data_IF_823597620915
#
_entry.id   IF_823597620915
#
_cell.length_a   1.000
_cell.length_b   1.000
_cell.length_c   1.000
_cell.angle_alpha   90.00
_cell.angle_beta   90.00
_cell.angle_gamma   90.00
#
_symmetry.space_group_name_H-M   'P 1'
#
loop_
_entity.id
_entity.type
_entity.pdbx_description
1 polymer ?
#
# COMPACT_ATOMS: atom_id res chain seq x y z
N UNK A 1 27.21 50.99 -3.82
CA UNK A 1 27.49 50.67 -2.10
C UNK A 1 27.51 48.54 -2.72
N UNK A 2 29.15 48.62 -2.08
CA UNK A 2 30.24 47.42 -1.59
C UNK A 2 29.92 46.88 -0.64
N UNK A 3 29.39 45.56 -0.41
CA UNK A 3 29.43 44.91 0.37
C UNK A 3 30.61 43.99 1.12
N UNK A 4 30.95 44.64 2.49
CA UNK A 4 32.23 43.88 3.40
C UNK A 4 32.04 42.14 3.01
N UNK A 5 33.07 42.04 2.80
CA UNK A 5 33.14 40.57 3.24
C UNK A 5 33.93 40.51 4.64
N UNK A 6 33.53 39.52 5.05
CA UNK A 6 33.96 39.03 6.77
C UNK A 6 35.08 38.46 6.25
N UNK A 7 36.41 38.26 6.80
CA UNK A 7 37.72 37.22 6.76
C UNK A 7 37.66 36.84 8.17
N UNK A 8 37.45 35.01 7.57
CA UNK A 8 37.55 34.19 8.14
C UNK A 8 38.66 33.50 8.42
N UNK A 9 39.48 33.94 9.48
CA UNK A 9 40.71 33.03 10.22
C UNK A 9 40.54 32.01 10.59
N UNK A 10 40.93 31.10 9.70
CA UNK A 10 40.84 29.06 10.16
C UNK A 10 42.11 28.99 10.88
N UNK A 11 43.07 29.94 11.80
CA UNK A 11 44.04 29.04 12.46
C UNK A 11 43.68 29.38 14.00
N UNK A 12 42.54 29.51 14.45
CA UNK A 12 41.79 29.38 16.08
C UNK A 12 41.08 28.64 16.35
N UNK A 13 41.02 27.01 15.05
CA UNK A 13 40.33 26.23 15.51
C UNK A 13 40.99 25.08 15.87
N UNK A 14 41.85 24.76 16.51
CA UNK A 14 42.20 22.95 16.92
C UNK A 14 42.63 22.92 18.16
N UNK A 15 42.88 22.97 19.24
CA UNK A 15 42.82 22.88 20.03
C UNK A 15 41.38 23.07 21.79
N UNK A 16 40.20 23.72 21.40
CA UNK A 16 39.40 23.70 22.57
C UNK A 16 37.94 22.85 21.66
N UNK A 17 37.77 22.18 20.93
CA UNK A 17 36.83 21.27 21.02
C UNK A 17 36.87 19.76 20.89
N UNK A 18 38.16 19.33 21.12
CA UNK A 18 38.74 18.05 21.93
C UNK A 18 38.39 17.97 23.69
N UNK A 19 38.55 19.23 24.14
CA UNK A 19 38.65 19.51 25.41
C UNK A 19 36.60 19.29 25.61
N UNK A 20 35.47 20.20 24.71
CA UNK A 20 34.17 20.20 25.08
C UNK A 20 34.02 19.11 24.64
N UNK A 21 34.18 18.19 23.50
CA UNK A 21 33.79 16.93 23.01
C UNK A 21 34.55 15.79 24.30
N UNK A 22 35.13 15.70 24.65
CA UNK A 22 36.09 15.12 26.01
C UNK A 22 34.86 15.21 27.18
N UNK A 23 34.52 16.81 27.61
CA UNK A 23 33.90 16.97 28.69
C UNK A 23 32.30 16.66 28.37
N UNK A 24 31.90 16.71 27.24
CA UNK A 24 30.53 16.12 26.89
C UNK A 24 30.23 14.53 26.80
N UNK A 25 31.55 13.72 26.46
CA UNK A 25 31.69 12.40 26.62
C UNK A 25 31.39 11.69 28.10
N UNK A 26 32.40 12.93 29.24
CA UNK A 26 32.66 12.59 30.60
C UNK A 26 30.86 13.27 31.08
N UNK A 27 30.23 13.91 30.27
CA UNK A 27 29.10 13.92 30.92
C UNK A 27 28.23 12.97 30.76
N UNK A 28 28.05 11.73 29.85
CA UNK A 28 27.56 10.76 29.40
C UNK A 28 27.68 9.40 29.87
N UNK A 29 29.08 9.68 30.94
CA UNK A 29 29.10 8.52 32.27
C UNK A 29 28.33 8.10 33.33
N UNK A 30 27.56 9.63 33.17
CA UNK A 30 26.54 9.17 34.13
C UNK A 30 25.13 9.61 33.78
N UNK A 31 24.62 9.13 32.89
CA UNK A 31 23.42 9.32 32.69
C UNK A 31 22.63 8.19 33.38
N UNK A 32 21.95 8.84 34.39
CA UNK A 32 21.03 8.33 35.63
C UNK A 32 19.82 7.86 34.01
N UNK A 33 20.16 6.36 33.36
CA UNK A 33 18.91 5.80 32.97
C UNK A 33 18.27 5.73 33.97
N UNK A 34 16.89 6.18 33.89
CA UNK A 34 15.89 5.69 34.64
C UNK A 34 15.66 4.79 34.88
N UNK A 35 15.57 4.33 36.29
CA UNK A 35 15.39 2.97 37.25
C UNK A 35 14.56 2.12 36.10
N UNK A 36 13.88 2.16 35.39
CA UNK A 36 13.45 0.99 34.35
C UNK A 36 14.01 -0.15 33.95
N UNK A 37 13.67 -1.41 33.56
CA UNK A 37 14.43 -2.26 33.38
C UNK A 37 14.81 -2.68 32.15
N UNK A 38 14.25 -1.63 31.26
CA UNK A 38 14.38 -1.75 29.31
C UNK A 38 15.40 -0.96 29.58
N UNK A 39 15.75 0.09 29.72
CA UNK A 39 16.85 1.17 29.81
C UNK A 39 18.59 0.45 30.17
N UNK A 40 18.56 -0.26 31.44
CA UNK A 40 19.80 -0.86 31.90
C UNK A 40 19.66 -1.86 31.08
N UNK A 41 19.05 -2.58 30.62
CA UNK A 41 19.09 -3.81 29.10
C UNK A 41 19.46 -3.40 28.07
N UNK A 42 18.75 -2.49 27.58
CA UNK A 42 19.47 -1.66 26.52
C UNK A 42 20.94 -1.01 26.74
N UNK A 43 21.60 -0.83 27.85
CA UNK A 43 22.85 -0.04 27.78
C UNK A 43 23.52 -1.42 27.88
N UNK A 44 23.75 -2.19 28.55
CA UNK A 44 24.30 -3.49 28.88
C UNK A 44 24.32 -4.31 27.64
N UNK A 45 23.11 -4.43 26.90
CA UNK A 45 23.60 -5.14 25.58
C UNK A 45 24.44 -4.01 24.14
N UNK A 46 23.62 -2.76 24.51
CA UNK A 46 24.43 -1.66 23.52
C UNK A 46 26.01 -1.55 23.60
N UNK A 47 26.45 -0.93 25.15
CA UNK A 47 27.73 -1.12 25.61
C UNK A 47 28.46 -1.94 25.00
N UNK A 48 27.84 -3.56 25.86
CA UNK A 48 28.73 -4.67 25.15
C UNK A 48 28.63 -4.96 24.09
N UNK A 49 28.25 -4.61 23.13
CA UNK A 49 27.84 -4.75 21.89
C UNK A 49 29.11 -4.24 21.51
N UNK A 50 29.41 -2.60 21.57
CA UNK A 50 30.26 -1.83 21.37
C UNK A 50 31.16 -1.75 21.31
N UNK A 51 31.55 -2.82 22.74
CA UNK A 51 32.89 -2.54 23.59
C UNK A 51 33.37 -3.75 22.28
N UNK A 52 32.69 -5.00 21.96
CA UNK A 52 32.84 -6.15 21.54
C UNK A 52 33.43 -6.06 19.83
N UNK A 53 32.81 -4.53 19.29
CA UNK A 53 32.79 -4.49 17.97
C UNK A 53 34.38 -3.71 18.51
N UNK A 54 34.08 -2.80 19.22
CA UNK A 54 35.64 -2.21 19.02
C UNK A 54 36.99 -2.87 19.24
N UNK A 55 37.16 -3.58 20.04
CA UNK A 55 37.78 -5.41 20.33
C UNK A 55 37.99 -5.75 18.67
N UNK A 56 36.56 -6.42 18.36
CA UNK A 56 37.25 -6.57 17.05
C UNK A 56 37.67 -6.22 15.97
N UNK A 57 37.59 -4.37 15.79
CA UNK A 57 38.13 -3.88 14.46
C UNK A 57 39.68 -3.38 15.00
N UNK A 58 40.05 -3.72 15.96
CA UNK A 58 41.40 -3.71 16.36
C UNK A 58 41.92 -4.80 16.40
N UNK A 59 41.93 -5.64 16.35
CA UNK A 59 42.18 -7.06 15.99
C UNK A 59 42.50 -7.59 14.83
N UNK A 60 43.28 -8.64 14.29
CA UNK A 60 43.95 -8.85 13.07
C UNK A 60 43.37 -9.73 11.93
N UNK A 61 41.67 -10.09 12.54
CA UNK A 61 40.73 -10.83 11.75
C UNK A 61 39.88 -10.52 11.11
N UNK A 62 40.28 -9.05 10.75
CA UNK A 62 39.49 -8.39 9.55
C UNK A 62 38.73 -9.43 8.17
N UNK A 63 39.66 -10.15 7.54
CA UNK A 63 39.22 -11.00 6.89
C UNK A 63 38.02 -11.82 7.08
N UNK A 64 38.13 -13.07 8.28
CA UNK A 64 37.51 -13.46 8.26
C UNK A 64 36.03 -12.65 9.32
N UNK A 65 35.62 -11.38 9.23
CA UNK A 65 34.88 -10.65 9.34
C UNK A 65 33.98 -10.12 7.79
N UNK A 66 35.25 -10.28 7.01
CA UNK A 66 34.59 -9.74 6.17
C UNK A 66 33.70 -10.84 5.17
N UNK A 67 34.52 -12.29 5.16
CA UNK A 67 33.46 -13.69 4.55
C UNK A 67 32.25 -13.43 5.08
N UNK A 68 32.05 -13.74 6.32
CA UNK A 68 31.23 -13.79 7.16
C UNK A 68 30.04 -12.74 6.43
N UNK A 69 30.67 -11.00 6.45
CA UNK A 69 29.48 -10.16 5.77
C UNK A 69 29.02 -10.83 4.60
N UNK A 70 30.14 -10.66 3.54
CA UNK A 70 29.72 -11.00 2.55
C UNK A 70 28.77 -12.53 2.24
N UNK A 71 28.67 -13.31 3.22
CA UNK A 71 28.04 -14.46 3.64
C UNK A 71 26.40 -14.31 3.75
N UNK A 72 25.90 -13.06 4.79
CA UNK A 72 25.07 -12.60 5.55
C UNK A 72 23.88 -11.23 4.03
N UNK A 73 24.73 -10.78 3.19
CA UNK A 73 24.61 -10.12 2.48
C UNK A 73 23.63 -11.29 1.39
N UNK A 74 24.72 -12.05 1.01
CA UNK A 74 24.01 -13.25 -0.14
C UNK A 74 22.57 -13.99 0.13
N UNK A 75 23.02 -14.23 1.95
CA UNK A 75 21.38 -14.09 2.16
C UNK A 75 20.29 -13.33 2.22
N UNK A 76 20.48 -12.26 2.41
CA UNK A 76 19.73 -11.03 2.14
C UNK A 76 19.39 -10.86 1.12
N UNK A 77 19.98 -11.31 0.17
CA UNK A 77 19.44 -11.22 -1.64
C UNK A 77 18.75 -12.03 -2.01
N UNK A 78 19.07 -13.72 -1.05
CA UNK A 78 18.32 -14.69 -1.65
C UNK A 78 17.20 -14.86 -0.59
N UNK A 79 16.99 -14.49 0.31
CA UNK A 79 15.70 -13.82 1.08
C UNK A 79 15.17 -12.95 0.43
N UNK A 80 15.14 -11.80 -0.06
CA UNK A 80 14.53 -11.08 -1.02
C UNK A 80 14.10 -11.31 -2.17
N UNK A 81 14.94 -12.36 -2.89
CA UNK A 81 14.70 -12.88 -4.63
C UNK A 81 13.34 -13.99 -3.76
N UNK A 82 13.23 -14.91 -2.84
CA UNK A 82 12.52 -15.52 -2.36
C UNK A 82 11.03 -14.65 -1.86
N UNK A 83 11.35 -13.87 -1.07
CA UNK A 83 9.78 -13.42 -0.55
C UNK A 83 9.76 -12.67 -1.98
N UNK A 84 10.27 -12.20 -3.04
CA UNK A 84 9.76 -11.13 -4.43
C UNK A 84 8.81 -12.68 -5.11
N UNK A 85 9.34 -13.97 -5.12
CA UNK A 85 8.57 -14.73 -5.53
C UNK A 85 7.59 -15.71 -4.51
N UNK A 86 7.48 -15.14 -3.68
CA UNK A 86 6.56 -15.94 -2.55
C UNK A 86 6.16 -15.52 -1.10
N UNK A 87 5.44 -14.16 -1.53
CA UNK A 87 5.43 -13.28 -0.56
C UNK A 87 4.55 -13.39 0.71
N UNK A 88 3.50 -14.73 0.74
CA UNK A 88 2.83 -15.42 1.50
C UNK A 88 3.96 -16.30 2.82
N UNK A 89 4.77 -16.49 2.36
CA UNK A 89 6.24 -17.09 3.33
C UNK A 89 6.95 -15.89 3.97
N UNK A 90 7.15 -14.64 3.45
CA UNK A 90 7.95 -13.80 4.41
C UNK A 90 7.94 -14.05 5.71
N UNK A 91 7.47 -14.12 6.70
CA UNK A 91 7.68 -14.27 7.62
C UNK A 91 8.72 -15.59 7.90
N UNK A 92 8.24 -16.54 7.10
CA UNK A 92 9.22 -18.13 7.17
C UNK A 92 10.35 -17.57 6.82
N UNK A 93 10.37 -16.60 5.75
CA UNK A 93 11.91 -16.49 4.99
C UNK A 93 12.54 -15.84 5.90
N UNK A 94 11.82 -14.74 6.57
CA UNK A 94 12.96 -14.14 7.30
C UNK A 94 13.01 -14.52 8.59
N UNK A 95 12.63 -15.39 9.50
CA UNK A 95 12.85 -16.18 10.54
C UNK A 95 13.84 -17.01 10.08
N UNK A 96 13.76 -18.11 8.93
CA UNK A 96 14.62 -18.33 8.19
C UNK A 96 16.04 -18.27 7.66
N UNK A 97 16.08 -16.59 7.06
CA UNK A 97 17.11 -16.42 7.01
C UNK A 97 17.78 -15.58 7.63
N UNK A 98 17.04 -15.38 9.27
CA UNK A 98 17.77 -15.58 10.77
C UNK A 98 18.39 -16.61 11.20
N UNK A 99 17.74 -17.72 11.13
CA UNK A 99 17.94 -19.28 11.66
C UNK A 99 19.31 -19.97 10.34
N UNK A 100 19.32 -19.37 9.32
CA UNK A 100 20.28 -19.84 8.14
C UNK A 100 21.56 -19.42 8.75
N UNK A 101 21.77 -17.91 9.03
CA UNK A 101 23.40 -17.04 9.65
C UNK A 101 23.55 -18.75 10.61
N UNK A 102 24.37 -19.66 10.63
CA UNK A 102 24.68 -20.90 11.32
C UNK A 102 25.68 -20.07 12.34
N UNK A 103 26.42 -19.09 12.13
CA UNK A 103 27.17 -18.37 12.98
C UNK A 103 25.68 -18.16 14.03
N UNK A 104 24.67 -17.33 14.00
CA UNK A 104 24.12 -17.07 15.07
C UNK A 104 23.04 -18.18 15.68
N UNK A 105 23.09 -18.94 15.24
CA UNK A 105 22.12 -20.36 16.05
C UNK A 105 23.86 -20.93 16.80
N UNK A 106 24.49 -21.34 16.15
CA UNK A 106 25.70 -21.70 16.95
C UNK A 106 26.27 -21.08 18.28
N UNK A 107 26.27 -19.61 18.22
CA UNK A 107 26.61 -19.00 19.47
C UNK A 107 25.43 -18.55 20.52
N UNK A 108 24.06 -18.77 20.03
CA UNK A 108 23.50 -19.11 21.22
C UNK A 108 23.26 -20.41 21.61
N UNK A 109 23.34 -21.60 21.15
CA UNK A 109 23.19 -22.52 21.64
C UNK A 109 24.49 -22.53 22.82
N UNK A 110 25.67 -21.68 22.30
CA UNK A 110 26.98 -22.15 23.36
C UNK A 110 27.03 -21.15 24.32
N UNK A 111 26.43 -20.15 24.16
CA UNK A 111 26.58 -19.57 25.60
C UNK A 111 25.45 -18.79 25.93
N UNK A 112 24.12 -19.28 25.10
CA UNK A 112 22.75 -18.57 25.67
C UNK A 112 22.12 -19.11 27.16
N UNK A 113 22.95 -19.62 27.45
CA UNK A 113 22.39 -20.04 29.13
C UNK A 113 23.05 -18.58 29.92
N UNK A 114 24.61 -18.10 29.42
CA UNK A 114 25.28 -17.50 29.57
C UNK A 114 24.87 -15.79 29.30
N UNK A 115 24.51 -15.75 28.52
CA UNK A 115 23.78 -14.37 28.41
C UNK A 115 22.45 -14.55 28.77
N UNK A 116 21.72 -15.54 29.12
CA UNK A 116 20.26 -15.51 29.70
C UNK A 116 20.43 -15.21 31.41
N UNK A 117 21.63 -15.83 31.74
CA UNK A 117 22.33 -15.44 33.37
C UNK A 117 22.88 -13.98 33.47
N UNK A 118 23.21 -13.02 32.41
CA UNK A 118 23.81 -11.77 32.84
C UNK A 118 22.70 -10.83 32.45
N UNK A 119 21.49 -11.07 31.55
CA UNK A 119 20.19 -10.75 31.89
C UNK A 119 19.43 -10.72 32.32
N UNK A 120 19.11 -11.99 33.03
CA UNK A 120 18.43 -11.29 34.52
C UNK A 120 19.25 -10.98 35.97
N UNK A 121 20.70 -11.12 35.88
CA UNK A 121 21.35 -10.16 36.93
C UNK A 121 21.16 -8.69 36.04
N UNK A 122 20.99 -8.52 35.22
CA UNK A 122 20.71 -6.74 34.79
C UNK A 122 19.15 -6.51 35.10
N UNK A 123 18.21 -7.23 35.63
CA UNK A 123 17.06 -6.85 35.92
C UNK A 123 17.01 -6.76 37.17
N UNK A 124 17.18 -8.00 38.06
CA UNK A 124 17.31 -8.06 39.60
C UNK A 124 18.25 -7.24 40.45
N UNK A 125 19.58 -6.93 39.68
CA UNK A 125 20.75 -6.07 40.15
C UNK A 125 20.69 -4.59 39.67
N UNK A 126 20.23 -3.91 40.15
CA UNK A 126 20.85 -2.66 39.27
C UNK A 126 22.04 -1.80 39.18
N UNK A 127 22.50 -2.40 40.02
CA UNK A 127 23.94 -2.02 40.69
C UNK A 127 25.36 -2.92 39.89
N UNK A 128 24.79 -3.85 39.02
CA UNK A 128 25.73 -4.79 38.25
C UNK A 128 25.53 -4.63 36.70
N UNK A 129 24.97 -3.31 36.53
CA UNK A 129 25.20 -2.92 34.84
C UNK A 129 26.53 -2.99 34.44
N UNK A 130 27.83 -2.11 34.83
CA UNK A 130 28.88 -2.12 34.02
C UNK A 130 29.76 -3.56 34.73
N UNK A 131 29.50 -4.19 35.36
CA UNK A 131 30.09 -6.24 35.43
C UNK A 131 29.16 -6.92 34.31
N UNK A 132 27.84 -6.79 34.17
CA UNK A 132 27.03 -7.29 33.16
C UNK A 132 27.45 -6.89 32.12
N UNK A 133 27.90 -5.27 31.33
CA UNK A 133 28.02 -5.04 30.38
C UNK A 133 29.27 -5.59 29.76
N UNK A 134 29.90 -5.78 30.52
CA UNK A 134 31.46 -5.75 30.45
C UNK A 134 31.59 -7.71 30.23
N UNK A 135 30.69 -8.83 31.26
CA UNK A 135 30.44 -9.69 30.98
C UNK A 135 29.20 -10.37 29.41
N UNK A 136 28.91 -9.00 29.50
CA UNK A 136 28.25 -9.37 28.29
C UNK A 136 29.00 -8.81 26.81
N UNK A 137 29.74 -8.05 26.88
CA UNK A 137 31.16 -7.84 25.90
C UNK A 137 31.69 -8.98 25.35
N UNK A 138 31.59 -9.72 26.55
CA UNK A 138 32.91 -11.14 26.76
C UNK A 138 32.25 -12.28 26.34
N UNK A 139 30.92 -12.18 26.75
CA UNK A 139 30.01 -13.72 26.29
C UNK A 139 29.24 -13.33 25.17
N UNK A 140 28.29 -12.54 25.41
CA UNK A 140 27.00 -11.85 24.78
C UNK A 140 27.83 -10.83 23.53
N UNK A 141 28.82 -10.46 23.48
CA UNK A 141 29.38 -9.07 22.60
C UNK A 141 29.63 -9.84 21.26
N UNK A 142 30.39 -10.83 21.26
CA UNK A 142 30.29 -12.01 19.51
C UNK A 142 29.08 -12.26 19.05
N UNK A 143 28.39 -12.27 19.99
CA UNK A 143 26.81 -12.77 19.57
C UNK A 143 26.62 -11.33 19.33
N UNK A 144 26.06 -10.43 19.64
CA UNK A 144 25.81 -9.14 19.70
C UNK A 144 26.12 -9.04 18.23
N UNK A 145 27.83 -8.44 17.90
CA UNK A 145 28.31 -8.29 16.87
C UNK A 145 27.90 -8.93 15.47
N UNK A 146 27.68 -10.38 15.87
CA UNK A 146 27.50 -11.10 14.97
C UNK A 146 25.87 -10.82 14.28
N UNK A 147 24.99 -10.56 15.19
CA UNK A 147 23.66 -10.45 15.00
C UNK A 147 23.53 -9.22 14.55
N UNK A 148 24.52 -8.03 14.38
CA UNK A 148 24.76 -6.58 13.90
C UNK A 148 25.19 -6.68 12.50
N UNK A 149 26.39 -7.94 12.37
CA UNK A 149 26.76 -8.24 11.23
C UNK A 149 26.00 -9.15 10.03
N UNK A 150 25.22 -9.88 10.45
CA UNK A 150 24.40 -10.56 10.08
C UNK A 150 23.20 -9.81 9.91
N UNK A 151 22.47 -8.82 10.67
CA UNK A 151 21.27 -7.83 10.57
C UNK A 151 21.91 -6.84 9.38
N UNK A 152 23.18 -6.61 9.41
CA UNK A 152 23.77 -5.07 8.78
C UNK A 152 23.84 -5.62 7.30
N UNK A 153 24.20 -6.60 7.50
CA UNK A 153 24.57 -7.23 6.00
C UNK A 153 23.03 -7.77 5.15
N UNK A 154 22.21 -8.10 6.16
CA UNK A 154 20.95 -8.63 5.51
C UNK A 154 20.45 -7.42 5.20
N UNK A 155 20.16 -6.03 5.83
CA UNK A 155 19.93 -5.23 5.38
C UNK A 155 20.34 -4.41 4.20
N UNK A 156 22.21 -4.39 3.96
CA UNK A 156 22.55 -4.34 3.02
C UNK A 156 22.82 -5.08 1.63
N UNK A 157 22.38 -6.08 1.79
CA UNK A 157 22.04 -7.01 0.97
C UNK A 157 20.51 -7.10 0.57
N UNK A 158 19.73 -6.59 1.75
CA UNK A 158 18.06 -6.17 0.79
C UNK A 158 18.40 -5.06 0.00
N UNK A 159 19.33 -3.83 0.70
CA UNK A 159 19.24 -2.48 -0.08
C UNK A 159 19.77 -2.70 -1.28
N UNK A 160 20.70 -3.38 -1.35
CA UNK A 160 21.47 -3.82 -3.19
C UNK A 160 20.66 -4.73 -3.92
N UNK A 161 19.99 -5.40 -3.35
CA UNK A 161 19.02 -6.87 -4.20
C UNK A 161 18.12 -5.73 -4.55
N UNK A 162 17.19 -4.77 -3.96
CA UNK A 162 16.16 -3.81 -3.87
C UNK A 162 16.78 -2.83 -5.20
N UNK A 163 17.70 -2.50 -5.25
CA UNK A 163 18.51 -1.77 -6.11
C UNK A 163 18.61 -2.28 -8.06
N UNK A 164 19.43 -3.82 -7.09
CA UNK A 164 19.44 -4.54 -8.38
C UNK A 164 18.00 -4.79 -9.27
N UNK A 165 17.17 -5.46 -8.81
CA UNK A 165 15.83 -5.97 -8.89
C UNK A 165 14.74 -5.08 -9.20
N UNK A 166 14.94 -3.47 -8.56
CA UNK A 166 14.42 -2.88 -8.91
C UNK A 166 14.43 -1.36 -9.27
N UNK A 167 15.96 -1.49 -9.61
CA UNK A 167 16.39 -0.16 -10.43
C UNK A 167 15.67 0.18 -11.96
N UNK A 168 16.16 1.41 -12.23
CA UNK A 168 15.95 1.69 -13.82
C UNK A 168 16.46 0.71 -14.72
N UNK A 169 17.26 -0.30 -14.55
CA UNK A 169 17.38 -1.07 -15.23
C UNK A 169 16.77 -2.32 -15.20
N UNK A 170 16.32 -2.98 -14.09
CA UNK A 170 15.56 -4.02 -14.08
C UNK A 170 14.29 -4.67 -15.06
N UNK A 171 14.03 -5.62 -14.98
CA UNK A 171 13.14 -6.44 -15.71
C UNK A 171 11.89 -6.51 -15.17
N UNK A 172 11.64 -5.96 -13.84
CA UNK A 172 11.06 -6.43 -12.81
C UNK A 172 10.27 -5.08 -12.39
N UNK A 173 9.20 -5.45 -12.23
CA UNK A 173 8.44 -3.86 -11.74
C UNK A 173 7.65 -4.78 -9.95
N UNK A 174 7.09 -3.41 -9.42
CA UNK A 174 6.59 -3.90 -8.09
C UNK A 174 5.14 -3.43 -8.55
N UNK A 175 4.20 -4.19 -8.41
CA UNK A 175 2.88 -3.71 -7.84
C UNK A 175 2.36 -4.30 -7.01
N UNK A 176 1.68 -3.57 -6.62
CA UNK A 176 0.40 -3.28 -4.92
C UNK A 176 -0.50 -4.45 -6.03
N UNK A 177 -0.80 -5.97 -4.97
CA UNK A 177 -1.60 -6.80 -5.42
C UNK A 177 -2.66 -7.03 -4.33
N UNK A 178 -3.81 -7.16 -4.47
CA UNK A 178 -4.85 -7.99 -3.11
C UNK A 178 -4.83 -9.64 -3.81
N UNK A 179 -3.76 -10.54 -3.32
CA UNK A 179 -4.32 -11.43 -3.41
C UNK A 179 -4.97 -12.71 -2.23
N UNK A 180 -5.92 -12.39 -1.97
CA UNK A 180 -7.05 -12.32 -1.18
C UNK A 180 -6.24 -12.86 0.25
N UNK A 181 -7.48 -13.35 1.34
CA UNK A 181 -7.39 -14.12 2.74
C UNK A 181 -5.81 -15.23 2.46
N UNK A 182 -4.68 -14.74 2.50
CA UNK A 182 -3.76 -15.67 2.91
C UNK A 182 -3.84 -16.98 3.71
N UNK A 183 -3.39 -17.74 4.04
CA UNK A 183 -3.09 -18.99 4.50
C UNK A 183 -3.90 -19.05 5.85
N UNK A 184 -3.62 -17.61 6.59
CA UNK A 184 -4.21 -17.06 7.94
C UNK A 184 -5.91 -16.47 8.01
N UNK A 185 -5.90 -15.65 7.06
CA UNK A 185 -7.26 -14.91 7.41
C UNK A 185 -7.26 -14.04 7.71
N UNK A 186 -6.08 -13.32 8.28
CA UNK A 186 -5.59 -11.91 8.60
C UNK A 186 -5.63 -10.97 7.83
N UNK A 187 -6.53 -10.20 7.59
CA UNK A 187 -6.68 -8.92 6.89
C UNK A 187 -6.03 -8.76 5.78
N UNK A 188 -6.90 -8.71 4.46
CA UNK A 188 -6.20 -8.52 3.28
C UNK A 188 -5.51 -7.25 2.98
N UNK A 189 -4.09 -6.92 3.51
CA UNK A 189 -3.13 -5.76 3.05
C UNK A 189 -2.61 -6.17 1.36
N UNK A 190 -2.77 -5.37 0.49
CA UNK A 190 -2.06 -4.94 -0.56
C UNK A 190 -0.87 -5.47 0.01
N UNK A 191 -0.08 -6.83 -0.65
CA UNK A 191 1.60 -6.94 -0.80
C UNK A 191 1.74 -6.62 -1.86
N UNK A 192 3.25 -5.99 -2.36
CA UNK A 192 4.21 -6.02 -3.33
C UNK A 192 4.52 -7.74 -4.01
N UNK A 193 3.84 -7.75 -5.30
CA UNK A 193 3.95 -8.97 -6.18
C UNK A 193 4.83 -8.69 -7.39
N UNK A 194 6.66 -8.95 -7.21
CA UNK A 194 7.28 -9.18 -8.54
C UNK A 194 6.68 -9.60 -9.86
N UNK A 195 6.68 -8.90 -10.94
CA UNK A 195 5.89 -9.02 -12.09
C UNK A 195 7.06 -8.83 -12.60
N UNK A 196 7.39 -9.30 -14.48
CA UNK A 196 8.22 -9.11 -15.22
C UNK A 196 7.53 -7.55 -15.59
N UNK A 197 7.88 -6.98 -16.54
CA UNK A 197 8.07 -5.62 -17.34
C UNK A 197 6.78 -6.43 -18.74
N UNK A 198 7.15 -7.20 -19.07
CA UNK A 198 7.04 -7.84 -20.14
C UNK A 198 5.41 -8.99 -19.93
N UNK A 199 5.24 -8.85 -18.42
CA UNK A 199 3.83 -9.55 -17.85
C UNK A 199 2.82 -9.00 -18.54
N UNK A 200 2.03 -9.80 -19.38
CA UNK A 200 1.43 -8.70 -20.02
C UNK A 200 0.13 -8.25 -18.60
N UNK A 201 -0.31 -8.72 -17.18
CA UNK A 201 -0.90 -8.06 -16.46
C UNK A 201 -0.15 -6.29 -16.15
N UNK A 202 1.16 -6.38 -16.25
CA UNK A 202 2.11 -4.93 -15.94
C UNK A 202 1.72 -4.07 -17.30
N UNK A 203 1.93 -4.88 -18.51
CA UNK A 203 1.80 -4.64 -19.45
C UNK A 203 0.10 -3.77 -19.97
N UNK A 204 -0.52 -4.35 -19.10
CA UNK A 204 -2.29 -3.76 -19.30
C UNK A 204 -2.18 -2.69 -18.22
N UNK A 205 -1.75 -2.93 -16.58
CA UNK A 205 -2.08 -1.76 -16.00
C UNK A 205 -1.06 -0.68 -16.56
N UNK A 206 -0.17 -0.81 -17.27
CA UNK A 206 1.06 0.28 -17.58
C UNK A 206 -0.02 1.09 -18.66
N UNK A 207 -0.57 0.29 -19.47
CA UNK A 207 -1.37 1.07 -20.28
C UNK A 207 -2.34 1.75 -19.57
N UNK A 208 -3.40 1.28 -18.88
CA UNK A 208 -4.62 2.02 -18.17
C UNK A 208 -4.26 2.83 -17.20
N UNK A 209 -2.92 2.85 -16.99
CA UNK A 209 -2.27 3.93 -15.43
C UNK A 209 -2.77 5.01 -15.70
N UNK A 210 -2.77 5.76 -16.88
CA UNK A 210 -2.67 7.14 -17.53
C UNK A 210 -4.04 8.05 -17.22
N UNK A 211 -4.88 6.50 -17.68
CA UNK A 211 -6.94 7.08 -17.48
C UNK A 211 -7.19 6.79 -15.74
N UNK A 212 -6.58 6.68 -15.10
CA UNK A 212 -7.12 6.49 -13.76
C UNK A 212 -7.18 7.47 -13.08
N UNK A 213 -7.91 7.97 -12.16
CA UNK A 213 -7.79 9.08 -11.45
C UNK A 213 -8.67 8.93 -10.20
N UNK A 214 -7.61 9.30 -9.16
CA UNK A 214 -8.05 9.76 -7.72
C UNK A 214 -9.10 10.92 -7.57
N UNK A 215 -10.54 10.05 -7.36
CA UNK A 215 -11.49 10.94 -7.15
C UNK A 215 -11.29 11.64 -5.59
N UNK A 216 -11.06 13.17 -4.94
CA UNK A 216 -11.63 13.55 -3.79
C UNK A 216 -12.93 14.53 -3.64
N UNK A 217 -13.70 14.19 -2.93
CA UNK A 217 -15.07 14.72 -2.95
C UNK A 217 -15.68 15.20 -1.25
N UNK A 218 -15.73 16.38 -1.31
CA UNK A 218 -16.82 17.11 -0.15
C UNK A 218 -17.43 17.19 0.47
N UNK A 219 -18.70 17.43 1.38
CA UNK A 219 -20.08 18.04 0.67
C UNK A 219 -19.57 19.57 1.50
N UNK A 220 -18.93 20.02 2.57
CA UNK A 220 -18.20 21.29 2.37
C UNK A 220 -16.88 21.51 2.45
N UNK A 221 -16.40 22.78 1.44
CA UNK A 221 -14.88 22.99 1.51
C UNK A 221 -14.03 23.01 2.70
N UNK A 222 -13.25 22.30 2.94
CA UNK A 222 -12.26 21.48 3.92
C UNK A 222 -12.90 20.84 4.90
N UNK A 223 -14.01 19.99 4.60
CA UNK A 223 -14.30 18.68 5.32
C UNK A 223 -13.92 17.65 5.14
N UNK A 224 -13.80 16.55 5.74
CA UNK A 224 -12.99 15.27 5.51
C UNK A 224 -13.97 14.71 3.97
N UNK A 225 -12.37 14.25 3.28
CA UNK A 225 -13.09 14.19 2.07
C UNK A 225 -13.13 12.77 1.57
N UNK A 226 -14.34 12.52 1.52
CA UNK A 226 -14.34 10.99 0.45
C UNK A 226 -13.31 10.64 -0.72
N UNK A 227 -12.48 9.87 -0.55
CA UNK A 227 -11.29 9.30 -1.58
C UNK A 227 -12.06 7.88 -2.27
N UNK A 228 -11.88 8.22 -3.82
CA UNK A 228 -12.97 7.26 -4.53
C UNK A 228 -11.80 7.45 -5.82
N UNK A 229 -12.40 6.30 -6.60
CA UNK A 229 -11.84 6.36 -8.16
C UNK A 229 -12.86 6.84 -9.31
N UNK A 230 -11.81 7.32 -9.93
CA UNK A 230 -12.45 7.53 -11.35
C UNK A 230 -11.51 6.95 -13.14
N UNK A 231 -12.60 6.61 -13.83
CA UNK A 231 -11.47 6.90 -14.99
C UNK A 231 -12.05 7.41 -16.46
N UNK A 232 -11.08 7.69 -17.21
CA UNK A 232 -11.17 8.32 -18.61
C UNK A 232 -12.03 7.48 -19.80
N UNK A 233 -12.99 8.34 -20.41
CA UNK A 233 -13.28 7.18 -21.21
C UNK A 233 -13.24 8.34 -22.70
N UNK A 234 -13.96 8.17 -23.46
CA UNK A 234 -13.98 9.19 -24.94
C UNK A 234 -12.59 9.58 -25.74
N UNK A 235 -12.82 10.84 -25.74
CA UNK A 235 -11.84 11.53 -26.24
C UNK A 235 -10.60 11.59 -24.69
N UNK A 236 -10.68 11.39 -23.07
CA UNK A 236 -10.18 12.01 -22.77
C UNK A 236 -10.52 13.24 -21.91
N UNK A 237 -11.79 13.52 -22.17
CA UNK A 237 -12.38 14.86 -21.51
C UNK A 237 -13.28 14.45 -20.69
N UNK A 238 -13.47 13.07 -20.48
CA UNK A 238 -15.07 12.65 -20.29
C UNK A 238 -14.31 11.61 -19.16
N UNK A 239 -14.93 11.57 -17.49
CA UNK A 239 -14.83 10.30 -17.03
C UNK A 239 -15.95 9.74 -15.84
N UNK A 240 -15.83 8.53 -15.72
CA UNK A 240 -16.86 7.60 -15.08
C UNK A 240 -16.48 7.45 -13.64
N UNK A 241 -17.83 7.88 -12.81
CA UNK A 241 -17.28 7.07 -11.35
C UNK A 241 -18.45 6.97 -10.44
N UNK A 242 -18.78 6.38 -9.44
CA UNK A 242 -19.84 5.49 -9.38
C UNK A 242 -20.90 7.22 -8.60
N UNK A 243 -21.80 7.07 -8.55
CA UNK A 243 -23.18 8.28 -8.12
C UNK A 243 -23.24 8.86 -6.89
N UNK A 244 -23.02 7.76 -5.80
CA UNK A 244 -22.97 7.73 -4.65
C UNK A 244 -21.14 8.33 -4.17
N UNK A 245 -20.50 8.31 -4.97
CA UNK A 245 -18.89 8.99 -4.79
C UNK A 245 -19.22 10.70 -4.64
N UNK A 246 -20.18 10.88 -5.64
CA UNK A 246 -20.51 12.46 -6.12
C UNK A 246 -21.57 12.99 -5.50
N UNK A 247 -22.34 12.45 -5.03
CA UNK A 247 -24.01 12.56 -5.01
C UNK A 247 -23.50 13.77 -3.37
N UNK A 248 -24.76 15.00 -3.12
CA UNK A 248 -24.72 15.40 -2.48
C UNK A 248 -23.26 16.15 -2.35
N UNK A 249 -22.26 16.24 -2.65
CA UNK A 249 -20.85 16.70 -2.35
C UNK A 249 -20.41 18.15 -3.49
N UNK A 250 -20.04 18.85 -3.19
CA UNK A 250 -19.97 20.44 -3.32
C UNK A 250 -18.22 20.69 -4.25
N UNK A 251 -17.36 20.13 -3.46
CA UNK A 251 -15.91 20.15 -3.90
C UNK A 251 -15.67 19.14 -4.47
N UNK A 252 -15.62 18.71 -5.70
CA UNK A 252 -15.11 17.48 -6.69
C UNK A 252 -13.81 17.69 -7.16
N UNK A 253 -12.84 16.96 -7.23
CA UNK A 253 -11.92 17.79 -7.70
C UNK A 253 -11.24 15.74 -8.29
N UNK A 254 -10.43 15.68 -9.18
CA UNK A 254 -9.66 14.27 -9.58
C UNK A 254 -7.72 14.48 -9.36
N UNK A 255 -7.43 13.84 -8.59
CA UNK A 255 -5.37 13.66 -9.32
C UNK A 255 -5.70 12.38 -10.22
N UNK A 256 -4.56 12.82 -11.06
CA UNK A 256 -4.12 12.26 -11.97
C UNK A 256 -2.86 11.29 -11.66
N UNK A 257 -2.65 10.90 -12.51
CA UNK A 257 -1.09 9.75 -12.58
C UNK A 257 -0.42 10.78 -12.50
N UNK A 258 -0.14 11.82 -12.84
CA UNK A 258 1.14 12.62 -12.62
C UNK A 258 1.19 13.61 -11.66
N UNK A 259 0.33 13.28 -10.28
CA UNK A 259 -0.08 13.99 -9.15
C UNK A 259 -1.07 15.49 -9.15
N UNK A 260 -1.31 15.92 -10.53
CA UNK A 260 -1.66 16.57 -11.07
C UNK A 260 -3.48 16.66 -10.20
N UNK A 261 -3.91 18.01 -9.44
CA UNK A 261 -5.14 17.93 -9.23
C UNK A 261 -6.20 19.22 -10.18
N UNK A 262 -7.20 18.49 -10.79
CA UNK A 262 -7.92 19.06 -12.55
C UNK A 262 -9.76 18.97 -11.44
N UNK A 263 -9.73 20.35 -11.70
CA UNK A 263 -10.93 20.30 -11.00
C UNK A 263 -11.92 19.39 -12.07
N UNK A 264 -12.92 19.52 -11.54
CA UNK A 264 -14.25 18.54 -12.45
C UNK A 264 -15.46 19.11 -12.03
N UNK A 265 -16.95 18.76 -13.45
CA UNK A 265 -18.01 19.24 -13.66
C UNK A 265 -19.05 18.11 -13.54
N UNK A 266 -19.74 17.69 -12.82
CA UNK A 266 -20.72 16.43 -12.81
C UNK A 266 -21.73 16.98 -14.11
N UNK A 267 -21.72 16.13 -15.30
CA UNK A 267 -22.39 16.56 -16.02
C UNK A 267 -23.87 15.53 -16.25
N UNK A 268 -23.70 14.33 -15.58
CA UNK A 268 -25.05 13.62 -14.89
C UNK A 268 -24.91 12.29 -13.78
N UNK A 269 -25.93 12.34 -13.25
CA UNK A 269 -26.00 11.15 -11.96
C UNK A 269 -27.16 10.28 -12.29
N UNK A 270 -26.66 9.16 -12.36
CA UNK A 270 -27.88 7.86 -12.59
C UNK A 270 -27.54 7.06 -10.90
N UNK A 271 -28.55 7.09 -10.16
CA UNK A 271 -28.40 6.96 -8.79
C UNK A 271 -28.83 5.65 -8.93
N UNK A 272 -30.29 4.99 -9.85
CA UNK A 272 -30.64 3.29 -10.12
C UNK A 272 -29.13 2.55 -10.46
N UNK A 273 -28.32 3.30 -11.23
CA UNK A 273 -27.65 2.69 -12.03
C UNK A 273 -26.26 2.56 -11.08
N UNK A 274 -26.33 3.78 -9.98
CA UNK A 274 -24.85 3.91 -9.09
C UNK A 274 -23.34 4.64 -10.46
N UNK A 275 -24.12 5.53 -11.38
CA UNK A 275 -22.90 6.04 -11.97
C UNK A 275 -23.10 7.38 -12.42
N UNK A 276 -22.37 7.91 -12.30
CA UNK A 276 -22.03 9.51 -12.72
C UNK A 276 -20.90 9.86 -13.91
N UNK A 277 -21.20 10.66 -14.66
CA UNK A 277 -20.40 10.92 -15.82
C UNK A 277 -19.87 12.04 -15.20
N UNK A 278 -18.47 12.93 -15.33
CA UNK A 278 -17.98 14.04 -14.99
C UNK A 278 -16.99 14.34 -16.03
N UNK A 279 -16.83 15.50 -16.20
CA UNK A 279 -16.19 16.32 -17.31
C UNK A 279 -14.86 16.91 -16.43
N UNK A 280 -13.95 16.52 -16.80
CA UNK A 280 -12.70 16.78 -16.09
C UNK A 280 -12.04 18.23 -17.15
N UNK A 281 -11.74 19.20 -16.27
CA UNK A 281 -11.40 20.69 -16.55
C UNK A 281 -9.77 20.06 -17.05
N UNK A 282 -9.11 21.10 -18.21
CA UNK A 282 -8.04 21.41 -18.23
C UNK A 282 -7.26 21.80 -17.06
N UNK A 283 -5.77 21.74 -16.90
CA UNK A 283 -5.11 22.23 -15.97
C UNK A 283 -5.32 21.99 -14.63
N UNK A 284 -4.62 22.73 -13.67
CA UNK A 284 -4.90 22.93 -12.49
C UNK A 284 -6.33 22.81 -11.27
N UNK A 285 -6.87 22.84 -11.07
CA UNK A 285 -8.39 22.76 -9.88
C UNK A 285 -8.03 24.31 -9.71
N UNK A 286 -6.60 24.73 -9.11
CA UNK A 286 -6.71 26.75 -9.02
C UNK A 286 -7.23 27.42 -10.37
N UNK A 287 -7.03 27.11 -11.01
CA UNK A 287 -7.24 27.88 -12.18
C UNK A 287 -9.14 28.05 -12.68
N UNK A 288 -9.93 28.81 -11.96
CA UNK A 288 -11.70 29.12 -11.92
C UNK A 288 -12.04 29.40 -13.20
N UNK A 289 -11.33 29.04 -14.11
CA UNK A 289 -11.53 29.21 -15.67
C UNK A 289 -12.98 28.49 -15.94
N UNK A 290 -14.23 28.92 -16.21
CA UNK A 290 -15.27 28.18 -16.64
C UNK A 290 -14.83 27.70 -17.52
N UNK A 291 -15.60 26.23 -18.05
CA UNK A 291 -14.95 24.87 -19.20
C UNK A 291 -15.85 25.47 -20.03
N UNK A 292 -16.22 26.31 -20.91
CA UNK A 292 -16.94 26.83 -21.44
C UNK A 292 -16.56 26.82 -23.39
N UNK A 293 -15.24 26.44 -23.70
CA UNK A 293 -14.65 26.68 -24.50
C UNK A 293 -13.77 26.41 -25.54
N UNK A 294 -13.01 25.20 -24.56
CA UNK A 294 -11.92 23.92 -25.39
C UNK A 294 -12.30 22.66 -24.93
N UNK A 295 -12.31 21.94 -25.79
CA UNK A 295 -12.23 20.21 -25.48
C UNK A 295 -10.98 20.04 -25.21
N UNK A 296 -10.42 20.64 -24.19
CA UNK A 296 -8.95 20.31 -24.09
C UNK A 296 -9.00 18.57 -23.48
N UNK A 297 -8.55 18.09 -25.04
CA UNK A 297 -7.86 16.61 -24.66
C UNK A 297 -6.85 16.31 -23.25
N UNK A 298 -6.94 15.71 -22.27
CA UNK A 298 -6.41 15.09 -21.69
C UNK A 298 -5.37 14.68 -22.27
N UNK A 299 -3.82 14.52 -22.41
CA UNK A 299 -2.59 13.74 -23.00
C UNK A 299 -2.48 12.01 -22.73
N UNK A 300 -4.03 11.56 -22.68
CA UNK A 300 -3.49 10.39 -21.65
C UNK A 300 -5.13 9.77 -22.76
N UNK A 301 -4.72 8.31 -23.25
CA UNK A 301 -5.22 7.04 -23.78
C UNK A 301 -6.34 6.89 -23.53
N UNK A 302 -7.89 7.09 -23.26
CA UNK A 302 -8.64 6.96 -22.86
C UNK A 302 -9.14 5.20 -22.59
N UNK A 303 -9.61 4.90 -21.85
CA UNK A 303 -9.64 3.17 -21.88
C UNK A 303 -11.20 2.86 -22.77
N UNK A 304 -10.81 2.29 -23.22
CA UNK A 304 -12.11 1.64 -24.64
C UNK A 304 -13.21 0.70 -23.36
N UNK A 305 -14.58 1.41 -23.50
CA UNK A 305 -15.99 0.31 -23.35
C UNK A 305 -15.77 -0.74 -23.90
N UNK A 306 -15.98 -1.59 -23.19
CA UNK A 306 -16.05 -3.54 -24.22
C UNK A 306 -17.60 -3.27 -24.67
N UNK A 307 -17.63 -3.86 -25.93
CA UNK A 307 -19.08 -3.94 -26.70
C UNK A 307 -19.91 -4.83 -25.96
N UNK A 308 -19.75 -5.69 -25.21
CA UNK A 308 -20.48 -6.33 -24.24
C UNK A 308 -20.57 -6.72 -22.62
N UNK A 309 -21.32 -7.06 -22.32
CA UNK A 309 -20.95 -7.06 -20.53
C UNK A 309 -19.96 -8.36 -20.56
N UNK A 310 -19.30 -8.81 -19.43
CA UNK A 310 -18.71 -9.94 -19.15
C UNK A 310 -19.28 -10.70 -18.60
N UNK A 311 -19.00 -12.39 -19.26
CA UNK A 311 -19.68 -13.39 -18.91
C UNK A 311 -19.17 -14.15 -17.58
N UNK A 312 -20.17 -14.73 -17.20
CA UNK A 312 -19.10 -15.69 -15.80
C UNK A 312 -18.29 -16.18 -16.23
N UNK A 313 -16.96 -16.52 -15.34
CA UNK A 313 -15.49 -16.93 -15.51
C UNK A 313 -14.67 -16.29 -15.92
N UNK A 314 -15.08 -14.77 -16.80
CA UNK A 314 -14.27 -14.06 -17.50
C UNK A 314 -13.23 -13.89 -16.88
N UNK A 315 -11.86 -13.53 -16.95
CA UNK A 315 -10.82 -12.96 -16.11
C UNK A 315 -11.16 -11.42 -16.10
N UNK A 316 -11.15 -11.28 -14.49
CA UNK A 316 -11.08 -9.63 -14.68
C UNK A 316 -10.14 -8.86 -13.93
N UNK A 317 -9.65 -7.70 -13.91
CA UNK A 317 -8.75 -6.94 -13.23
C UNK A 317 -9.43 -5.76 -13.26
N UNK A 318 -9.21 -5.21 -11.45
CA UNK A 318 -9.80 -3.97 -10.98
C UNK A 318 -8.11 -3.64 -10.70
N UNK A 319 -8.40 -2.36 -11.55
CA UNK A 319 -7.06 -1.48 -11.38
C UNK A 319 -7.62 -0.14 -10.53
N UNK A 320 -7.21 0.21 -9.01
CA UNK A 320 -7.44 1.13 -8.49
C UNK A 320 -6.39 1.96 -7.67
N UNK A 321 -6.98 3.29 -7.56
CA UNK A 321 -5.70 3.96 -6.28
C UNK A 321 -6.72 3.58 -5.13
N UNK A 322 -5.95 3.45 -4.01
CA UNK A 322 -6.54 3.36 -2.04
C UNK A 322 -6.49 4.04 -1.59
N UNK A 323 -6.76 4.10 -0.50
CA UNK A 323 -6.59 5.10 0.55
C UNK A 323 -5.34 4.61 1.32
N UNK A 324 -4.53 5.17 1.93
CA UNK A 324 -2.94 4.85 2.24
C UNK A 324 -1.80 4.14 1.06
N UNK A 325 -2.38 3.94 -0.26
CA UNK A 325 -1.34 3.78 -1.20
C UNK A 325 -0.88 4.15 -2.39
N UNK A 326 -0.04 4.64 -2.34
CA UNK A 326 0.70 5.46 -3.23
C UNK A 326 0.49 5.17 -4.47
N UNK A 327 0.58 3.76 -4.84
CA UNK A 327 -0.03 3.20 -6.32
C UNK A 327 -0.99 2.77 -6.45
N UNK A 328 -1.02 2.46 -7.88
CA UNK A 328 -2.38 1.54 -8.61
C UNK A 328 -2.06 -0.13 -8.13
N UNK A 329 -3.21 -0.62 -7.32
CA UNK A 329 -3.62 -1.72 -7.10
C UNK A 329 -3.84 -2.43 -8.40
N UNK A 330 -3.52 -4.10 -8.41
CA UNK A 330 -4.22 -4.47 -9.01
C UNK A 330 -5.09 -5.82 -8.24
N UNK A 331 -6.02 -5.81 -8.48
CA UNK A 331 -7.12 -7.30 -7.90
C UNK A 331 -7.71 -7.77 -8.80
N UNK A 332 -6.83 -8.83 -9.50
CA UNK A 332 -7.51 -9.83 -10.28
C UNK A 332 -8.59 -11.20 -9.43
N UNK A 333 -9.49 -11.07 -10.70
CA UNK A 333 -10.93 -11.86 -9.88
C UNK A 333 -11.39 -12.22 -10.87
N UNK A 334 -12.45 -12.90 -11.10
CA UNK A 334 -13.31 -13.69 -12.10
C UNK A 334 -15.24 -13.36 -12.01
N UNK A 335 -15.58 -12.78 -12.94
CA UNK A 335 -17.11 -13.04 -13.10
C UNK A 335 -17.73 -14.26 -12.48
N UNK A 336 -18.53 -14.10 -11.67
CA UNK A 336 -19.11 -15.34 -10.58
C UNK A 336 -20.85 -15.26 -11.23
N UNK A 337 -21.36 -16.48 -11.50
CA UNK A 337 -22.60 -17.11 -11.80
C UNK A 337 -23.53 -16.60 -10.76
N UNK A 338 -24.35 -15.35 -10.55
CA UNK A 338 -25.29 -15.59 -9.82
C UNK A 338 -26.38 -16.28 -9.14
N UNK A 339 -26.48 -17.61 -9.94
CA UNK A 339 -27.00 -18.87 -9.97
C UNK A 339 -26.83 -20.11 -8.78
N UNK A 340 -24.94 -19.45 -8.70
CA UNK A 340 -23.83 -20.36 -7.66
C UNK A 340 -23.73 -19.36 -6.89
N UNK A 341 -24.40 -17.75 -6.73
CA UNK A 341 -24.28 -17.16 -5.13
C UNK A 341 -25.83 -17.06 -4.41
N UNK A 342 -26.29 -17.40 -5.09
CA UNK A 342 -27.64 -17.52 -4.51
C UNK A 342 -27.80 -19.06 -3.33
N UNK A 343 -27.01 -19.57 -3.34
CA UNK A 343 -26.99 -20.94 -2.06
C UNK A 343 -26.30 -20.30 -1.03
N UNK A 344 -26.28 -19.04 -0.86
CA UNK A 344 -25.94 -18.56 0.86
C UNK A 344 -26.92 -18.21 1.33
N UNK A 345 -27.60 -18.73 2.63
CA UNK A 345 -28.84 -18.58 3.07
C UNK A 345 -29.13 -17.08 3.56
N UNK A 346 -27.85 -16.56 4.09
CA UNK A 346 -28.31 -15.32 4.87
C UNK A 346 -27.38 -14.12 4.47
N UNK A 347 -27.17 -13.32 3.50
CA UNK A 347 -26.13 -12.03 3.20
C UNK A 347 -27.06 -11.02 3.89
N UNK A 348 -26.43 -10.58 4.89
CA UNK A 348 -26.59 -9.00 5.18
C UNK A 348 -25.49 -7.97 4.91
N UNK A 349 -26.25 -6.79 4.18
CA UNK A 349 -25.05 -5.90 4.02
C UNK A 349 -24.76 -4.83 4.80
N UNK A 350 -23.71 -4.38 4.66
CA UNK A 350 -23.17 -2.95 5.25
C UNK A 350 -22.57 -1.87 4.55
N UNK A 351 -23.40 -0.89 4.05
CA UNK A 351 -22.69 -0.20 3.31
C UNK A 351 -21.62 0.75 4.71
N UNK A 352 -20.46 1.10 3.97
CA UNK A 352 -19.53 1.40 5.26
C UNK A 352 -19.84 2.79 5.79
N UNK A 353 -19.22 2.44 6.92
CA UNK A 353 -19.58 3.69 7.98
C UNK A 353 -20.77 4.29 8.87
N UNK A 354 -21.91 3.51 8.53
CA UNK A 354 -23.14 4.12 9.14
C UNK A 354 -23.80 2.45 10.56
N UNK A 355 -23.78 3.13 11.63
CA UNK A 355 -24.98 2.53 12.57
C UNK A 355 -26.38 1.88 11.59
N UNK A 356 -26.21 1.37 10.85
CA UNK A 356 -27.96 1.06 9.90
C UNK A 356 -27.84 -0.11 10.42
N UNK A 357 -29.28 -0.34 11.05
CA UNK A 357 -30.14 -1.26 11.80
C UNK A 357 -30.43 -2.30 10.49
N UNK A 358 -30.20 -3.30 10.75
CA UNK A 358 -31.08 -4.70 10.11
C UNK A 358 -32.04 -4.30 8.94
N UNK A 359 -32.67 -3.44 8.20
CA UNK A 359 -33.90 -3.41 7.25
C UNK A 359 -33.83 -3.22 6.18
N UNK A 360 -32.85 -3.65 5.33
CA UNK A 360 -32.38 -3.74 3.90
C UNK A 360 -32.42 -4.91 3.64
N UNK A 361 -33.62 -5.28 2.64
CA UNK A 361 -34.01 -6.49 1.74
C UNK A 361 -33.31 -6.50 0.73
N UNK A 362 -32.47 -7.04 0.57
CA UNK A 362 -32.32 -7.66 -0.73
C UNK A 362 -32.70 -8.75 -1.78
N UNK A 363 -33.13 -8.68 -2.44
CA UNK A 363 -33.65 -9.87 -3.36
C UNK A 363 -32.97 -10.55 -4.29
N UNK A 364 -32.05 -11.31 -4.15
CA UNK A 364 -31.60 -11.73 -5.38
C UNK A 364 -32.45 -12.68 -6.21
N UNK A 365 -33.08 -12.22 -7.56
CA UNK A 365 -33.48 -13.05 -8.37
C UNK A 365 -32.36 -13.62 -9.51
N UNK A 366 -32.49 -15.02 -9.28
CA UNK A 366 -31.76 -16.25 -9.71
C UNK A 366 -31.52 -16.18 -11.31
N UNK A 367 -32.91 -15.63 -11.77
CA UNK A 367 -33.54 -15.66 -13.34
C UNK A 367 -33.39 -14.83 -13.90
N UNK A 368 -33.61 -13.34 -13.03
CA UNK A 368 -33.19 -12.59 -14.11
C UNK A 368 -31.85 -11.86 -14.51
N UNK A 369 -31.12 -12.22 -12.98
CA UNK A 369 -29.49 -12.19 -12.81
C UNK A 369 -29.70 -10.69 -12.31
N UNK A 370 -30.86 -10.10 -11.44
CA UNK A 370 -30.72 -8.84 -10.89
C UNK A 370 -30.63 -9.23 -9.17
N UNK A 371 -30.30 -8.09 -8.72
CA UNK A 371 -29.83 -7.62 -7.73
C UNK A 371 -30.91 -6.47 -7.03
N UNK A 372 -31.82 -6.52 -6.32
CA UNK A 372 -32.65 -5.72 -6.12
C UNK A 372 -32.16 -5.04 -4.86
N UNK A 373 -32.25 -3.71 -5.05
CA UNK A 373 -31.62 -3.20 -3.19
C UNK A 373 -33.31 -2.60 -3.05
N UNK A 374 -33.78 -3.18 -1.53
CA UNK A 374 -34.84 -2.07 -1.26
C UNK A 374 -34.70 -1.38 -0.22
N UNK A 375 -34.35 -0.28 0.30
CA UNK A 375 -33.89 0.60 1.45
C UNK A 375 -34.89 1.47 1.34
N UNK A 376 -35.67 1.82 2.58
CA UNK A 376 -36.86 2.28 2.60
C UNK A 376 -36.18 4.09 4.10
N UNK A 377 -36.19 5.60 3.88
CA UNK A 377 -36.98 5.78 2.80
C UNK A 377 -36.27 6.80 1.65
N UNK A 378 -34.85 7.03 2.24
CA UNK A 378 -34.20 7.94 1.88
C UNK A 378 -33.27 8.01 1.11
N UNK A 379 -33.40 6.33 0.49
CA UNK A 379 -32.49 6.19 -0.48
C UNK A 379 -33.24 5.11 -1.63
N UNK A 380 -34.41 5.28 -1.78
CA UNK A 380 -35.56 4.48 -2.13
C UNK A 380 -35.14 4.36 -4.17
N UNK A 381 -33.99 4.43 -4.45
CA UNK A 381 -33.62 4.21 -5.98
C UNK A 381 -33.23 2.90 -6.91
N UNK A 382 -32.55 2.13 -5.43
CA UNK A 382 -31.77 1.12 -6.25
C UNK A 382 -32.76 -0.40 -6.97
N UNK A 383 -33.71 0.57 -6.98
CA UNK A 383 -34.58 -0.89 -7.76
C UNK A 383 -34.29 -0.66 -9.05
N UNK A 384 -33.99 -1.70 -9.61
CA UNK A 384 -34.03 -1.92 -11.22
C UNK A 384 -32.42 -1.78 -11.75
N UNK A 385 -31.16 -2.53 -11.19
CA UNK A 385 -29.58 -2.66 -11.68
C UNK A 385 -29.31 -3.56 -11.75
N UNK A 386 -29.06 -4.27 -12.78
CA UNK A 386 -28.07 -5.62 -13.17
C UNK A 386 -27.05 -4.71 -12.73
N UNK A 387 -26.11 -6.19 -11.52
CA UNK A 387 -25.19 -5.89 -11.14
C UNK A 387 -24.12 -7.10 -11.21
N UNK A 388 -23.01 -6.82 -12.04
CA UNK A 388 -21.99 -7.97 -12.09
C UNK A 388 -21.63 -8.31 -10.76
N UNK A 389 -21.55 -9.57 -10.24
CA UNK A 389 -21.03 -10.21 -9.23
C UNK A 389 -19.20 -10.83 -9.22
N UNK A 390 -18.28 -10.70 -8.59
CA UNK A 390 -16.98 -10.96 -8.93
C UNK A 390 -16.36 -11.23 -7.28
N UNK A 391 -15.29 -12.20 -7.66
CA UNK A 391 -14.20 -12.39 -6.96
C UNK A 391 -12.63 -11.59 -6.19
N UNK A 392 -12.71 -10.49 -6.62
CA UNK A 392 -11.55 -9.56 -6.50
C UNK A 392 -11.47 -8.80 -5.13
N UNK A 393 -10.73 -8.59 -4.64
CA UNK A 393 -10.36 -8.08 -3.17
C UNK A 393 -10.34 -6.71 -3.16
N UNK A 394 -11.18 -6.11 -2.33
CA UNK A 394 -10.96 -4.47 -2.13
C UNK A 394 -10.89 -4.23 -0.66
N UNK A 395 -10.35 -2.94 -0.52
CA UNK A 395 -10.29 -2.01 0.76
C UNK A 395 -11.02 -0.90 0.27
N UNK A 396 -11.90 0.00 1.56
CA UNK A 396 -12.17 1.04 1.46
C UNK A 396 -11.66 2.08 0.48
N UNK A 397 -11.93 2.71 -0.82
CA UNK A 397 -11.51 3.79 -1.82
C UNK A 397 -11.72 3.40 -2.95
N UNK A 398 -11.95 2.10 -3.31
CA UNK A 398 -12.38 1.26 -4.50
C UNK A 398 -13.14 1.92 -5.88
N UNK A 399 -14.52 2.15 -5.12
CA UNK A 399 -15.83 2.54 -5.63
C UNK A 399 -15.25 3.64 -6.76
N UNK A 400 -16.04 3.36 -8.13
CA UNK A 400 -15.30 4.04 -9.10
C UNK A 400 -14.25 3.80 -9.81
N UNK A 401 -13.63 2.71 -9.67
CA UNK A 401 -12.89 1.99 -10.29
C UNK A 401 -13.03 0.94 -11.72
N UNK A 402 -12.57 1.55 -12.61
CA UNK A 402 -12.74 0.33 -13.82
C UNK A 402 -12.20 -1.18 -13.59
N UNK A 403 -13.38 -1.97 -14.14
CA UNK A 403 -13.20 -3.23 -14.54
C UNK A 403 -12.89 -3.63 -15.39
N UNK A 404 -11.64 -4.22 -15.86
CA UNK A 404 -10.81 -4.48 -17.36
C UNK A 404 -10.59 -5.76 -17.81
N UNK A 405 -11.02 -6.70 -18.67
CA UNK A 405 -10.91 -7.54 -19.41
C UNK A 405 -9.41 -7.78 -19.17
N UNK A 406 -8.89 -9.03 -19.48
CA UNK A 406 -7.69 -9.16 -20.00
C UNK A 406 -7.00 -8.35 -21.34
N UNK A 407 -8.26 -7.73 -22.46
CA UNK A 407 -7.77 -6.78 -23.59
C UNK A 407 -8.05 -5.73 -23.12
N UNK A 408 -8.14 -5.27 -21.80
CA UNK A 408 -8.03 -3.79 -21.61
C UNK A 408 -9.18 -2.94 -21.53
N UNK A 409 -10.42 -3.60 -22.04
CA UNK A 409 -11.45 -3.15 -22.40
C UNK A 409 -12.37 -2.90 -21.07
N UNK A 410 -12.96 -1.96 -20.63
CA UNK A 410 -13.41 -1.84 -19.36
C UNK A 410 -14.99 -2.55 -19.69
N UNK A 411 -14.99 -3.42 -19.15
CA UNK A 411 -16.19 -4.51 -19.03
C UNK A 411 -17.29 -3.91 -17.64
N UNK A 412 -17.05 -3.22 -16.70
CA UNK A 412 -17.76 -2.30 -15.77
C UNK A 412 -17.18 -1.69 -14.44
N UNK A 413 -17.74 -0.80 -13.88
CA UNK A 413 -17.49 -0.21 -12.66
C UNK A 413 -17.19 -0.98 -11.06
N UNK A 414 -16.31 -1.08 -10.46
CA UNK A 414 -16.87 -1.50 -8.80
C UNK A 414 -17.04 -0.77 -8.51
N UNK A 415 -18.25 -1.13 -7.46
CA UNK A 415 -19.23 -0.06 -6.94
C UNK A 415 -19.26 -0.21 -5.27
N UNK A 416 -19.01 -1.64 -4.77
CA UNK A 416 -18.99 -1.73 -3.58
C UNK A 416 -19.32 -3.31 -2.87
N UNK A 417 -18.60 -3.87 -1.77
CA UNK A 417 -18.42 -5.09 -1.59
C UNK A 417 -19.44 -5.68 -0.91
N UNK A 418 -20.18 -7.00 -1.05
CA UNK A 418 -21.27 -7.45 -0.87
C UNK A 418 -20.97 -8.67 0.25
N UNK A 419 -21.41 -8.28 1.53
CA UNK A 419 -21.72 -9.44 2.76
C UNK A 419 -21.15 -8.26 4.41
N UNK A 420 -21.10 -9.49 5.06
CA UNK A 420 -21.18 -9.09 6.68
C UNK A 420 -19.50 -8.10 6.47
N UNK A 421 -19.00 -7.28 7.59
CA UNK A 421 -17.87 -6.66 7.28
C UNK A 421 -16.71 -7.52 7.01
N UNK A 422 -16.78 -8.73 7.36
CA UNK A 422 -15.62 -9.71 6.56
C UNK A 422 -15.69 -10.29 5.26
N UNK A 423 -16.63 -9.58 4.02
CA UNK A 423 -16.59 -10.12 3.11
C UNK A 423 -15.54 -8.93 2.03
N UNK A 424 -14.90 -7.66 2.99
CA UNK A 424 -13.32 -7.39 2.48
C UNK A 424 -12.61 -9.30 2.31
N UNK A 425 -12.84 -10.00 3.20
CA UNK A 425 -12.05 -11.16 3.39
C UNK A 425 -12.38 -12.38 2.37
N UNK A 426 -13.63 -12.03 2.13
CA UNK A 426 -14.30 -13.59 1.35
C UNK A 426 -14.37 -12.75 -0.50
N UNK A 427 -13.81 -11.60 -0.52
CA UNK A 427 -13.52 -11.17 -2.30
C UNK A 427 -14.61 -10.95 -2.81
N UNK A 428 -15.76 -10.89 -2.51
CA UNK A 428 -17.31 -10.97 -2.81
C UNK A 428 -17.65 -9.28 -3.31
N UNK A 429 -17.48 -8.80 -4.20
CA UNK A 429 -17.71 -7.21 -4.70
C UNK A 429 -18.75 -7.46 -5.82
N UNK A 430 -19.28 -5.99 -6.27
CA UNK A 430 -20.11 -5.81 -6.98
C UNK A 430 -19.82 -4.57 -7.73
N UNK A 431 -20.45 -4.91 -9.08
CA UNK A 431 -19.67 -3.89 -10.23
C UNK A 431 -20.93 -3.70 -10.98
N UNK A 432 -21.07 -2.49 -11.65
CA UNK A 432 -22.14 -2.08 -12.68
C UNK A 432 -21.83 -2.64 -14.21
N UNK A 433 -22.36 -3.41 -14.71
CA UNK A 433 -21.53 -3.54 -16.22
C UNK A 433 -22.02 -2.40 -17.07
N UNK A 434 -20.67 -2.79 -17.92
CA UNK A 434 -20.19 -1.68 -18.85
C UNK A 434 -21.55 -1.27 -19.60
N UNK A 435 -22.90 -2.04 -20.24
CA UNK A 435 -23.98 -1.85 -20.39
C UNK A 435 -24.70 -0.49 -20.00
N UNK A 436 -24.67 -0.48 -18.65
CA UNK A 436 -25.38 0.45 -17.64
C UNK A 436 -24.43 2.08 -18.08
N UNK A 437 -22.79 1.44 -17.71
CA UNK A 437 -22.31 2.77 -18.32
C UNK A 437 -22.53 3.22 -19.63
N UNK A 438 -22.45 2.93 -20.35
CA UNK A 438 -22.46 3.23 -22.14
C UNK A 438 -24.37 3.72 -22.24
N UNK A 439 -25.66 3.05 -21.23
CA UNK A 439 -26.59 3.96 -21.13
C UNK A 439 -26.36 5.48 -20.43
N UNK A 440 -25.31 5.74 -19.44
CA UNK A 440 -25.34 6.79 -18.86
C UNK A 440 -24.66 7.85 -19.53
N UNK A 441 -23.80 7.02 -20.45
CA UNK A 441 -23.29 8.25 -20.98
C UNK A 441 -23.33 8.20 -22.34
N UNK A 442 -24.41 7.76 -22.77
CA UNK A 442 -25.07 7.98 -24.03
C UNK A 442 -26.15 9.65 -23.92
N UNK A 443 -26.43 9.42 -22.44
CA UNK A 443 -27.75 10.12 -21.91
C UNK A 443 -26.70 11.59 -21.70
N UNK A 444 -25.79 11.59 -21.34
CA UNK A 444 -25.03 12.44 -21.12
C UNK A 444 -24.65 13.27 -22.23
N UNK A 445 -23.74 12.40 -23.22
CA UNK A 445 -23.74 13.02 -24.29
C UNK A 445 -24.74 13.71 -25.16
N UNK A 446 -26.04 13.56 -25.56
CA UNK A 446 -26.91 14.18 -25.58
C UNK A 446 -27.19 15.69 -24.90
N UNK A 447 -26.94 15.66 -23.61
CA UNK A 447 -27.32 16.58 -22.41
C UNK A 447 -26.04 17.89 -23.07
N UNK A 448 -24.64 17.37 -23.56
CA UNK A 448 -23.55 18.25 -24.33
C UNK A 448 -23.90 18.69 -25.64
N UNK A 449 -24.38 17.95 -26.71
CA UNK A 449 -24.92 18.34 -28.01
C UNK A 449 -25.93 19.07 -27.69
N UNK A 450 -26.63 19.46 -26.95
CA UNK A 450 -28.17 19.94 -27.07
C UNK A 450 -27.97 21.36 -26.53
N UNK A 451 -26.92 21.88 -25.45
CA UNK A 451 -26.76 23.24 -24.62
C UNK A 451 -26.36 24.23 -26.04
#
# INVERSE_FOLDING_TARGET
>A
MAADKPDFDFKKMDDDDDAVFAQRMARYDHMDYGDDKLSREAYVIGGGTVDAVAKAFTGKNLVETGAETLGAAAVGLAVRAAEAKMPALRPAIAVAGLAMSFSVVRDLVHHGTEIGNILTDTWDHKDHQEQNRKAFAEHGGKFGLDLALTTGGAMLGSAVGNRVLFGPGSNYVRVPTYDGPGLFGRGVSPHERLFSKDDPLVQLLEKARPSILELHASALKGSMRSRANAFLIDDGSLAVTNCHCVNGKKDIYVTDYLGQKRGVDVLLQDAPRDIAILRVRPGSAAAAEPASSVKAVLPFEPLKLAEANAEPRDRLLVVSSQSKQRDLTLSPGHMVDMKTFALSPKMSFSEYGGKLKNTNTITVNPFSREVVYKKEPNWAGLVDAQRMLSTYYSKGGVSGSPVLSLSGEVVGIHTGNFGPKWSQITGRNASSPVSAIAAVLAAARTHLDGG
#
